data_IF_612825914508
#
_entry.id   IF_612825914508
#
_cell.length_a   1.000
_cell.length_b   1.000
_cell.length_c   1.000
_cell.angle_alpha   90.00
_cell.angle_beta   90.00
_cell.angle_gamma   90.00
#
_symmetry.space_group_name_H-M   'P 1'
#
loop_
_entity.id
_entity.type
_entity.pdbx_description
1 polymer ?
#
# COMPACT_ATOMS: atom_id res chain seq x y z
N UNK A 1 0.18 15.70 3.51
CA UNK A 1 -0.81 14.30 3.30
C UNK A 1 -2.06 14.59 4.55
N UNK A 2 -3.24 13.53 4.27
CA UNK A 2 -4.21 13.79 5.04
C UNK A 2 -4.25 12.60 6.70
N UNK A 3 -4.35 13.44 7.74
CA UNK A 3 -4.49 12.72 9.27
C UNK A 3 -6.02 11.66 8.66
N UNK A 4 -5.10 10.37 9.15
CA UNK A 4 -6.16 9.68 9.06
C UNK A 4 -6.15 8.62 10.65
N UNK A 5 -7.58 8.27 10.89
CA UNK A 5 -7.79 7.53 12.25
C UNK A 5 -7.07 5.90 12.17
N UNK A 6 -5.66 5.36 12.14
CA UNK A 6 -5.44 4.44 12.41
C UNK A 6 -6.54 3.41 12.68
N UNK A 7 -6.99 3.58 13.68
CA UNK A 7 -8.58 2.38 14.47
C UNK A 7 -9.25 2.45 13.20
N UNK A 8 -10.00 3.23 12.81
CA UNK A 8 -10.73 2.81 11.04
C UNK A 8 -9.80 2.25 10.26
N UNK A 9 -8.47 2.97 9.78
CA UNK A 9 -8.02 2.05 8.48
C UNK A 9 -7.99 0.51 8.81
N UNK A 10 -7.58 -0.13 10.05
CA UNK A 10 -7.43 -1.21 10.68
C UNK A 10 -9.14 -1.92 10.43
N UNK A 11 -9.95 -1.42 10.94
CA UNK A 11 -11.32 -1.85 11.24
C UNK A 11 -11.75 -2.31 9.54
N UNK A 12 -11.99 -1.37 8.97
CA UNK A 12 -11.91 -1.58 7.72
C UNK A 12 -11.40 -2.62 6.42
N UNK A 13 -10.16 -2.23 7.07
CA UNK A 13 -9.20 -3.63 6.40
C UNK A 13 -10.20 -4.71 6.80
N UNK A 14 -10.15 -5.07 7.86
CA UNK A 14 -10.76 -6.19 8.60
C UNK A 14 -11.80 -6.54 7.92
N UNK A 15 -12.87 -5.53 7.83
CA UNK A 15 -14.41 -5.84 7.53
C UNK A 15 -14.53 -6.18 6.01
N UNK A 16 -13.41 -5.79 5.54
CA UNK A 16 -13.57 -5.73 4.06
C UNK A 16 -12.60 -7.06 3.17
N UNK A 17 -12.00 -7.49 3.93
CA UNK A 17 -11.07 -9.18 3.99
C UNK A 17 -9.55 -8.40 3.29
N UNK A 18 -9.33 -7.41 2.98
CA UNK A 18 -8.11 -6.64 2.16
C UNK A 18 -9.04 -6.15 1.23
N UNK A 19 -10.22 -5.60 0.41
CA UNK A 19 -10.48 -5.14 -0.65
C UNK A 19 -10.39 -3.35 -0.37
N UNK A 20 -10.33 -2.88 1.14
CA UNK A 20 -10.22 -1.73 1.31
C UNK A 20 -8.78 -1.52 1.38
N UNK A 21 -7.69 -2.02 0.94
CA UNK A 21 -6.16 -1.75 0.65
C UNK A 21 -6.19 -1.16 -0.78
N UNK A 22 -6.71 -1.73 -1.58
CA UNK A 22 -7.28 -0.91 -2.98
C UNK A 22 -7.84 0.59 -2.90
N UNK A 23 -8.59 0.73 -1.83
CA UNK A 23 -8.89 1.76 -2.20
C UNK A 23 -8.27 2.56 -1.39
N UNK A 24 -7.33 2.00 -0.82
CA UNK A 24 -6.64 3.26 0.38
C UNK A 24 -5.74 3.14 -0.45
N UNK A 25 -5.28 2.37 -1.10
CA UNK A 25 -3.87 2.69 -2.59
C UNK A 25 -3.92 3.72 -2.99
N UNK A 26 -5.58 3.86 -3.71
CA UNK A 26 -5.74 5.08 -4.81
C UNK A 26 -6.15 6.31 -4.03
N UNK A 27 -6.31 6.44 -3.15
CA UNK A 27 -6.52 7.15 -2.34
C UNK A 27 -5.12 7.79 -1.74
N UNK A 28 -4.16 7.12 -0.77
CA UNK A 28 -3.19 8.14 -0.82
C UNK A 28 -2.19 8.04 -2.31
N UNK A 29 -2.26 7.33 -2.59
CA UNK A 29 -1.15 7.39 -4.23
C UNK A 29 -1.70 8.76 -4.94
N UNK A 30 -3.16 9.57 -4.88
CA UNK A 30 -3.60 10.64 -5.49
C UNK A 30 -2.85 11.67 -4.59
N UNK A 31 -3.19 11.57 -3.06
CA UNK A 31 -2.30 12.61 -2.28
C UNK A 31 -0.82 12.75 -2.52
N UNK A 32 -0.03 11.63 -2.65
CA UNK A 32 1.11 11.41 -2.61
C UNK A 32 1.61 12.37 -4.19
N UNK A 33 0.98 12.54 -5.26
CA UNK A 33 0.84 12.78 -6.49
C UNK A 33 0.26 14.56 -6.38
N UNK A 34 -0.68 14.68 -5.72
CA UNK A 34 -1.03 16.54 -5.43
C UNK A 34 0.00 16.89 -4.35
N UNK A 35 0.70 15.90 -3.54
CA UNK A 35 2.05 16.66 -2.53
C UNK A 35 3.16 16.67 -3.21
N UNK A 36 3.58 16.29 -3.97
CA UNK A 36 4.58 15.97 -4.77
C UNK A 36 4.54 16.45 -6.39
N UNK A 37 4.47 17.22 -7.16
CA UNK A 37 4.70 16.67 -8.65
C UNK A 37 5.71 16.40 -9.31
N UNK A 38 6.79 15.81 -8.79
CA UNK A 38 7.59 14.45 -9.49
C UNK A 38 7.32 13.50 -9.14
N UNK A 39 6.54 13.03 -8.24
CA UNK A 39 5.98 11.44 -8.04
C UNK A 39 4.92 11.12 -9.08
N UNK A 40 5.61 9.89 -9.57
CA UNK A 40 4.15 9.29 -10.78
C UNK A 40 3.95 7.79 -10.18
N UNK A 41 2.99 7.81 -9.78
CA UNK A 41 2.48 5.59 -9.42
C UNK A 41 1.79 5.72 -10.13
N UNK A 42 1.61 4.80 -11.21
CA UNK A 42 0.69 4.07 -12.15
C UNK A 42 -0.48 3.84 -11.06
N UNK A 43 -1.46 3.85 -12.21
CA UNK A 43 -3.00 4.18 -12.04
C UNK A 43 -3.10 2.44 -11.00
N UNK A 44 -4.37 2.07 -10.21
CA UNK A 44 -4.55 1.18 -9.40
C UNK A 44 -5.13 -0.19 -10.65
N UNK A 45 -5.33 0.14 -11.62
CA UNK A 45 -6.38 -0.69 -12.80
C UNK A 45 -5.29 -1.60 -12.87
N UNK A 46 -3.73 -1.50 -12.94
CA UNK A 46 -2.60 -1.99 -13.07
C UNK A 46 -2.26 -3.54 -11.94
N UNK A 47 -3.08 -2.92 -10.53
CA UNK A 47 -3.60 -4.15 -10.19
C UNK A 47 -4.51 -4.83 -10.18
N UNK A 48 -5.80 -4.07 -10.43
CA UNK A 48 -7.17 -4.50 -10.15
C UNK A 48 -7.61 -5.64 -12.11
N UNK A 49 -7.02 -5.11 -13.12
CA UNK A 49 -6.67 -5.72 -14.49
C UNK A 49 -6.34 -7.26 -14.23
N UNK A 50 -4.93 -7.41 -13.87
CA UNK A 50 -4.62 -8.58 -13.99
C UNK A 50 -5.22 -9.65 -13.04
N UNK A 51 -5.75 -8.96 -11.77
CA UNK A 51 -6.58 -10.39 -10.90
C UNK A 51 -7.72 -10.65 -11.67
N UNK A 52 -8.56 -9.49 -11.93
CA UNK A 52 -10.04 -9.80 -12.88
C UNK A 52 -9.28 -10.79 -14.12
N UNK A 53 -8.43 -10.77 -14.97
CA UNK A 53 -7.74 -11.13 -15.76
C UNK A 53 -8.17 -13.15 -15.30
N UNK A 54 -6.58 -12.75 -14.47
CA UNK A 54 -6.38 -14.07 -13.39
C UNK A 54 -7.74 -15.11 -13.12
N UNK A 55 -8.43 -14.99 -12.53
CA UNK A 55 -9.72 -14.97 -12.13
C UNK A 55 -10.59 -15.86 -13.80
N UNK A 56 -10.66 -15.37 -14.49
CA UNK A 56 -11.28 -15.37 -15.87
C UNK A 56 -10.42 -16.55 -16.70
N UNK A 57 -9.47 -16.47 -16.25
CA UNK A 57 -8.38 -17.75 -17.18
C UNK A 57 -8.41 -18.87 -16.09
N UNK A 58 -8.66 -18.69 -14.72
CA UNK A 58 -8.76 -19.78 -13.42
C UNK A 58 -9.98 -20.18 -14.05
N UNK A 59 -11.08 -19.60 -14.25
CA UNK A 59 -12.31 -20.00 -14.67
C UNK A 59 -12.32 -21.15 -15.72
N UNK A 60 -11.78 -20.89 -17.26
CA UNK A 60 -11.31 -21.31 -18.18
C UNK A 60 -10.88 -22.48 -18.00
N UNK A 61 -9.98 -22.63 -17.32
CA UNK A 61 -9.19 -23.26 -16.92
C UNK A 61 -10.19 -24.44 -15.89
N UNK A 62 -10.53 -24.38 -15.26
CA UNK A 62 -11.72 -25.39 -14.40
C UNK A 62 -12.87 -25.61 -15.60
N UNK A 63 -13.37 -25.07 -16.26
CA UNK A 63 -14.14 -25.18 -17.28
C UNK A 63 -13.66 -26.49 -18.30
N UNK A 64 -12.45 -25.81 -18.69
CA UNK A 64 -11.74 -26.81 -19.39
C UNK A 64 -11.28 -28.63 -18.56
N UNK A 65 -10.94 -28.69 -17.63
CA UNK A 65 -11.14 -29.49 -17.05
C UNK A 65 -12.14 -29.72 -16.55
N UNK A 66 -13.01 -29.38 -16.20
CA UNK A 66 -14.72 -30.36 -16.10
C UNK A 66 -15.40 -30.33 -17.70
N UNK A 67 -14.71 -30.11 -19.05
CA UNK A 67 -15.48 -30.24 -20.75
C UNK A 67 -14.42 -31.68 -20.64
N UNK A 68 -13.35 -31.70 -20.18
CA UNK A 68 -12.59 -32.69 -20.67
C UNK A 68 -12.81 -34.44 -21.29
N UNK A 69 -14.24 -34.86 -20.18
CA UNK A 69 -14.97 -36.03 -20.58
C UNK A 69 -15.39 -35.85 -21.77
N UNK A 70 -15.98 -34.65 -22.24
CA UNK A 70 -16.75 -34.72 -23.73
C UNK A 70 -16.45 -34.70 -24.54
N UNK A 71 -14.89 -34.49 -24.99
CA UNK A 71 -13.67 -34.19 -25.91
C UNK A 71 -14.23 -32.47 -26.48
N UNK A 72 -15.02 -32.01 -25.99
CA UNK A 72 -15.52 -30.68 -26.24
C UNK A 72 -14.45 -29.45 -26.78
N UNK A 73 -12.93 -29.74 -26.67
CA UNK A 73 -12.05 -29.27 -27.06
C UNK A 73 -11.10 -29.83 -27.90
N UNK A 74 -10.46 -29.57 -28.52
CA UNK A 74 -9.11 -30.03 -29.22
C UNK A 74 -8.40 -30.29 -28.20
N UNK A 75 -7.09 -31.24 -28.66
CA UNK A 75 -5.98 -31.21 -27.21
C UNK A 75 -5.01 -30.08 -27.83
N UNK A 76 -4.79 -29.50 -29.07
CA UNK A 76 -4.12 -28.30 -28.78
C UNK A 76 -4.76 -26.80 -28.58
N UNK A 77 -6.28 -26.91 -27.85
CA UNK A 77 -6.82 -25.61 -27.48
C UNK A 77 -6.86 -25.71 -26.01
N UNK A 78 -6.52 -26.85 -25.54
CA UNK A 78 -6.10 -27.28 -23.97
C UNK A 78 -4.41 -27.37 -23.39
N UNK A 79 -3.65 -27.16 -24.08
CA UNK A 79 -2.33 -26.89 -24.17
C UNK A 79 -2.05 -25.59 -24.14
N UNK A 80 -2.60 -24.88 -24.92
CA UNK A 80 -2.80 -23.53 -24.79
C UNK A 80 -3.19 -22.53 -23.67
N UNK A 81 -4.26 -22.83 -23.29
CA UNK A 81 -4.98 -22.84 -22.19
C UNK A 81 -4.24 -23.01 -21.10
N UNK A 82 -3.85 -24.03 -21.17
CA UNK A 82 -2.84 -24.37 -19.85
C UNK A 82 -1.66 -23.62 -19.82
N UNK A 83 -0.68 -23.05 -21.14
CA UNK A 83 0.19 -22.41 -20.92
C UNK A 83 -0.02 -20.79 -20.91
N UNK A 84 -1.14 -20.61 -21.13
CA UNK A 84 -1.59 -19.43 -20.95
C UNK A 84 -1.93 -19.05 -19.54
N UNK A 85 -2.12 -20.18 -18.69
CA UNK A 85 -2.45 -20.29 -17.46
C UNK A 85 -1.42 -19.82 -16.66
N UNK A 86 -0.40 -20.78 -16.63
CA UNK A 86 1.18 -20.61 -15.97
C UNK A 86 1.78 -19.31 -16.12
N UNK A 87 1.84 -19.13 -17.17
CA UNK A 87 2.17 -17.59 -17.93
C UNK A 87 1.62 -16.46 -16.97
N UNK A 88 0.11 -16.31 -16.97
CA UNK A 88 -0.64 -15.52 -16.15
C UNK A 88 -0.22 -15.32 -14.82
N UNK A 89 -0.52 -16.43 -13.79
CA UNK A 89 0.48 -16.85 -12.81
C UNK A 89 1.95 -16.40 -12.34
N UNK A 90 2.71 -16.50 -13.34
CA UNK A 90 4.01 -16.02 -13.33
C UNK A 90 4.04 -14.24 -13.04
N UNK A 91 3.33 -13.62 -14.37
CA UNK A 91 3.18 -12.42 -14.80
C UNK A 91 2.31 -11.29 -13.45
N UNK A 92 1.35 -11.92 -13.33
CA UNK A 92 0.94 -11.09 -11.66
C UNK A 92 1.44 -10.82 -10.68
N UNK A 93 3.06 -11.81 -10.23
CA UNK A 93 3.56 -11.42 -9.02
C UNK A 93 4.85 -9.74 -9.79
N UNK A 94 4.75 -10.12 -10.76
CA UNK A 94 5.67 -9.55 -11.57
C UNK A 94 5.08 -7.80 -11.54
N UNK A 95 3.99 -8.07 -12.41
CA UNK A 95 3.13 -6.52 -11.91
C UNK A 95 3.15 -6.18 -11.11
N UNK A 96 2.65 -6.52 -9.36
CA UNK A 96 2.64 -6.23 -8.76
C UNK A 96 4.07 -5.53 -7.53
N UNK A 97 4.83 -6.05 -7.96
CA UNK A 97 6.36 -5.87 -7.86
C UNK A 97 6.40 -4.64 -7.99
N UNK A 98 6.41 -4.59 -9.58
CA UNK A 98 6.59 -3.01 -10.49
C UNK A 98 5.66 -1.96 -9.56
N UNK A 99 4.77 -2.35 -9.61
CA UNK A 99 4.09 -1.36 -9.12
C UNK A 99 3.73 -0.98 -7.58
N UNK A 100 4.56 -1.98 -6.96
CA UNK A 100 5.03 -1.88 -5.09
C UNK A 100 6.41 -0.83 -5.64
N UNK A 101 6.85 -1.28 -5.78
CA UNK A 101 8.16 -0.15 -6.08
C UNK A 101 7.87 1.31 -6.54
N UNK A 102 7.03 1.53 -7.03
CA UNK A 102 6.83 2.75 -7.55
C UNK A 102 6.12 3.48 -6.53
N UNK A 103 5.27 2.98 -6.04
CA UNK A 103 4.28 3.34 -4.45
C UNK A 103 5.40 3.43 -4.10
N UNK A 104 6.07 2.73 -3.64
CA UNK A 104 7.05 2.76 -2.45
C UNK A 104 8.49 3.36 -2.70
N UNK A 105 8.80 4.66 -3.55
CA UNK A 105 9.59 5.13 -3.75
C UNK A 105 8.77 6.82 -3.71
N UNK A 106 7.68 6.63 -4.28
CA UNK A 106 6.66 7.79 -4.05
C UNK A 106 6.70 7.86 -2.47
N UNK A 107 6.35 7.03 -1.64
CA UNK A 107 6.63 7.21 -0.19
C UNK A 107 7.57 7.77 0.62
N UNK A 108 9.20 7.05 -0.24
CA UNK A 108 9.99 7.77 0.43
C UNK A 108 10.20 9.22 0.00
N UNK A 109 9.91 9.83 -1.11
CA UNK A 109 9.83 11.25 -1.67
C UNK A 109 9.08 11.88 -0.68
N UNK A 110 7.92 11.36 -0.45
CA UNK A 110 6.64 12.41 0.33
C UNK A 110 6.76 12.47 1.39
N UNK A 111 7.47 11.44 2.38
CA UNK A 111 8.00 11.57 3.62
C UNK A 111 9.01 12.16 4.30
N UNK A 112 10.36 12.46 2.94
CA UNK A 112 11.49 13.27 3.24
C UNK A 112 12.48 12.30 3.65
N UNK A 113 12.25 11.04 3.80
CA UNK A 113 13.39 9.97 3.81
C UNK A 113 12.84 9.77 5.37
N UNK A 114 11.88 9.68 6.07
CA UNK A 114 11.50 9.60 7.47
C UNK A 114 11.05 7.99 7.01
N UNK A 115 10.60 7.50 5.81
CA UNK A 115 10.26 5.97 5.83
C UNK A 115 11.05 6.13 4.30
N UNK A 116 12.41 5.25 4.86
CA UNK A 116 12.82 5.33 3.23
C UNK A 116 11.95 4.12 2.03
N UNK A 117 12.62 3.90 0.92
CA UNK A 117 11.71 3.27 0.12
C UNK A 117 11.93 1.97 0.23
N UNK A 118 13.52 1.34 0.61
CA UNK A 118 13.30 -0.03 1.29
C UNK A 118 12.79 -0.71 2.44
N UNK A 119 12.39 0.56 3.52
CA UNK A 119 11.46 0.33 4.96
C UNK A 119 10.32 0.12 4.16
N UNK A 120 9.58 1.31 3.04
CA UNK A 120 8.70 1.32 2.41
C UNK A 120 7.77 -0.19 1.56
N UNK A 121 8.91 -0.66 1.01
CA UNK A 121 8.20 -1.88 0.28
C UNK A 121 8.68 -3.14 1.13
N UNK A 122 9.33 -3.36 2.01
CA UNK A 122 9.35 -4.22 2.88
C UNK A 122 8.36 -4.16 3.41
N UNK A 123 7.59 -2.79 4.12
CA UNK A 123 6.74 -3.49 5.02
C UNK A 123 5.23 -3.82 3.92
N UNK A 124 5.30 -3.13 2.68
CA UNK A 124 4.02 -3.11 1.97
C UNK A 124 4.42 -4.98 1.10
N UNK A 125 5.47 -5.47 1.03
CA UNK A 125 6.07 -6.58 0.72
C UNK A 125 5.51 -7.69 1.59
N UNK A 126 6.53 -7.40 3.09
CA UNK A 126 6.33 -8.71 3.49
C UNK A 126 5.17 -8.62 4.97
N UNK A 127 4.87 -7.94 5.29
CA UNK A 127 4.09 -7.32 6.27
C UNK A 127 2.48 -8.06 5.90
N UNK A 128 1.57 -8.89 6.63
CA UNK A 128 0.51 -9.10 6.37
C UNK A 128 -0.76 -8.26 6.04
N UNK A 129 -1.93 -8.16 4.75
CA UNK A 129 -2.23 -7.35 4.36
C UNK A 129 -3.02 -6.96 5.45
N UNK A 130 -3.25 -5.31 5.22
CA UNK A 130 -4.12 -4.74 6.37
C UNK A 130 -3.15 -3.81 7.52
N UNK A 131 -2.10 -4.60 7.90
CA UNK A 131 -1.55 -4.06 9.15
C UNK A 131 -0.12 -3.50 8.47
N UNK A 132 0.39 -3.84 6.63
CA UNK A 132 1.45 -3.29 5.78
C UNK A 132 0.84 -1.75 6.02
N UNK A 133 -0.42 -1.38 5.11
CA UNK A 133 -1.10 0.01 5.21
C UNK A 133 -1.27 0.73 6.49
N UNK A 134 -1.12 0.63 7.98
CA UNK A 134 -1.23 1.22 8.80
C UNK A 134 -0.20 2.14 9.47
N UNK A 135 1.11 0.80 9.22
CA UNK A 135 2.58 1.67 9.62
C UNK A 135 3.17 3.00 8.32
N UNK A 136 2.76 2.72 7.02
CA UNK A 136 2.95 3.68 6.04
C UNK A 136 1.76 4.70 6.76
N UNK A 137 0.65 4.33 6.73
CA UNK A 137 -0.34 5.39 7.42
C UNK A 137 0.24 6.43 8.95
N UNK A 138 0.89 5.79 9.53
CA UNK A 138 1.33 6.27 10.67
C UNK A 138 1.95 7.43 10.50
N UNK A 139 3.15 6.67 9.37
CA UNK A 139 3.99 7.80 9.05
C UNK A 139 3.76 9.08 8.26
N UNK A 140 2.56 9.00 7.22
CA UNK A 140 2.15 10.34 6.80
C UNK A 140 1.21 11.10 7.98
N UNK A 141 0.64 10.28 9.45
CA UNK A 141 0.24 11.16 9.94
C UNK A 141 0.95 12.03 10.96
N UNK A 142 2.22 11.38 10.85
CA UNK A 142 3.39 12.12 11.91
C UNK A 142 4.05 13.54 10.84
N UNK A 143 3.78 13.34 9.20
CA UNK A 143 4.29 14.43 8.56
C UNK A 143 2.99 15.15 8.54
N UNK A 144 1.92 15.06 8.57
CA UNK A 144 0.56 15.69 8.78
C UNK A 144 0.56 16.82 9.98
N UNK A 145 1.16 15.77 11.14
CA UNK A 145 0.85 16.75 12.71
C UNK A 145 2.12 18.28 12.66
N UNK A 146 1.24 18.75 13.17
CA UNK A 146 2.35 20.38 13.31
C UNK A 146 3.48 20.10 14.25
N UNK A 147 4.40 19.97 14.32
CA UNK A 147 5.81 19.87 14.89
C UNK A 147 4.96 20.32 16.50
N UNK A 148 5.36 19.84 17.52
CA UNK A 148 4.68 20.23 18.96
C UNK A 148 5.85 20.64 19.09
N UNK A 149 5.93 22.01 19.10
CA UNK A 149 7.15 23.15 20.17
C UNK A 149 7.38 22.03 21.18
N UNK A 150 9.09 22.01 21.53
CA UNK A 150 9.11 21.29 22.32
C UNK A 150 8.41 22.55 23.64
N UNK A 151 7.63 21.73 24.56
CA UNK A 151 6.75 22.64 25.92
C UNK A 151 8.53 23.28 26.39
N UNK A 152 8.23 24.21 26.55
CA UNK A 152 9.46 24.95 26.99
C UNK A 152 8.87 24.90 28.83
N UNK A 153 9.59 23.91 29.43
CA UNK A 153 8.91 24.01 30.67
C UNK A 153 9.37 25.18 31.49
N UNK A 154 7.75 26.07 31.99
CA UNK A 154 8.38 27.01 32.76
C UNK A 154 8.87 26.41 34.06
N UNK A 155 10.34 26.70 34.09
CA UNK A 155 11.42 26.45 34.99
C UNK A 155 10.35 27.26 36.52
N UNK A 156 10.51 26.88 37.28
CA UNK A 156 9.70 27.77 38.90
C UNK A 156 10.63 28.78 38.95
N UNK A 157 10.01 29.91 39.21
CA UNK A 157 10.71 31.16 39.46
C UNK A 157 11.83 30.86 40.56
N UNK A 158 12.85 30.57 40.58
CA UNK A 158 13.67 30.60 41.71
C UNK A 158 13.33 32.13 42.41
N UNK A 159 13.28 32.06 43.78
CA UNK A 159 13.30 33.00 44.41
C UNK A 159 14.02 33.83 44.43
N UNK A 160 13.70 34.87 44.44
CA UNK A 160 14.48 36.17 44.15
C UNK A 160 15.48 36.86 45.55
N UNK A 161 16.84 36.56 45.40
CA UNK A 161 17.89 37.47 46.26
C UNK A 161 17.49 38.63 46.62
N UNK A 162 16.81 38.69 47.67
CA UNK A 162 16.36 40.59 48.54
C UNK A 162 17.62 40.13 49.89
N UNK A 163 18.96 40.92 49.49
CA UNK A 163 19.38 41.15 49.85
C UNK A 163 20.95 42.48 49.86
N UNK A 164 20.24 43.55 50.32
CA UNK A 164 20.79 44.85 50.02
C UNK A 164 20.43 45.87 51.28
N UNK A 165 21.30 45.20 52.27
CA UNK A 165 21.64 46.43 53.23
C UNK A 165 22.66 45.49 54.65
N UNK A 166 23.28 46.24 55.14
CA UNK A 166 24.27 47.52 54.80
C UNK A 166 26.25 47.26 55.07
#
# INVERSE_FOLDING_TARGET
MQQRSIVKVFLLSVVTLGIYRLYWFAKTRQEMMNVNEDVRVPHIIWLIAPIGMMALIVLLFVAMIVAADEHALSPVIQVLVTMVFFIAMTVLPFVLAMWLWKYSKAVELVTGEKMTFAMALLVLLAVPDGIDILIVQDTFNKMAAPEAQPSVATAPAGPVSSDRSL
#
